data_IF_601369456629
#
_entry.id   IF_601369456629
#
_cell.length_a   1.000
_cell.length_b   1.000
_cell.length_c   1.000
_cell.angle_alpha   90.00
_cell.angle_beta   90.00
_cell.angle_gamma   90.00
#
_symmetry.space_group_name_H-M   'P 1'
#
loop_
_entity.id
_entity.type
_entity.pdbx_description
1 polymer ?
#
# COMPACT_ATOMS: atom_id res chain seq x y z
N UNK A 1 17.55 7.55 1.75
CA UNK A 1 16.28 8.35 2.42
C UNK A 1 14.84 7.83 1.72
N UNK A 2 13.55 7.89 2.08
CA UNK A 2 12.17 7.11 1.87
C UNK A 2 12.20 8.38 2.09
N UNK A 3 11.18 9.72 0.61
CA UNK A 3 10.47 10.88 0.45
C UNK A 3 9.73 10.93 2.15
N UNK A 4 9.73 12.00 2.70
CA UNK A 4 8.61 11.86 3.99
C UNK A 4 7.39 12.07 3.46
N UNK A 5 6.74 12.08 2.36
CA UNK A 5 5.83 11.84 1.86
C UNK A 5 5.30 10.24 1.12
N UNK A 6 6.29 9.37 0.85
CA UNK A 6 6.49 7.80 0.80
C UNK A 6 6.04 7.15 2.25
N UNK A 7 6.65 7.52 2.94
CA UNK A 7 6.42 7.51 4.63
C UNK A 7 5.13 7.72 5.06
N UNK A 8 4.69 8.83 4.74
CA UNK A 8 3.00 9.20 5.60
C UNK A 8 2.38 8.39 4.23
N UNK A 9 2.35 8.47 3.36
CA UNK A 9 0.96 7.72 2.34
C UNK A 9 1.25 6.57 2.61
N UNK A 10 2.26 5.68 2.33
CA UNK A 10 2.87 4.02 2.98
C UNK A 10 1.90 3.75 4.10
N UNK A 11 2.04 4.40 5.60
CA UNK A 11 1.45 4.29 6.44
C UNK A 11 0.02 4.07 6.58
N UNK A 12 -0.47 5.43 5.73
CA UNK A 12 -1.82 5.19 5.55
C UNK A 12 -2.70 4.26 4.59
N UNK A 13 -2.25 3.90 3.80
CA UNK A 13 -2.48 2.56 2.57
C UNK A 13 -2.35 1.88 3.49
N UNK A 14 -1.33 0.99 4.16
CA UNK A 14 -1.13 -0.15 5.07
C UNK A 14 -2.36 -0.40 6.08
N UNK A 15 -2.15 0.75 6.83
CA UNK A 15 -3.82 1.09 7.61
C UNK A 15 -5.07 0.96 7.80
N UNK A 16 -5.12 1.73 6.47
CA UNK A 16 -6.78 1.57 5.41
C UNK A 16 -6.63 0.06 5.13
N UNK A 17 -5.65 -0.68 4.35
CA UNK A 17 -6.10 -2.31 4.27
C UNK A 17 -6.33 -3.21 5.14
N UNK A 18 -5.92 -2.79 6.74
CA UNK A 18 -5.73 -3.96 7.24
C UNK A 18 -7.37 -3.19 8.17
N UNK A 19 -7.88 -2.43 8.04
CA UNK A 19 -8.96 -1.76 8.37
C UNK A 19 -10.64 -2.73 7.65
N UNK A 20 -9.89 -2.68 5.99
CA UNK A 20 -10.89 -3.49 5.19
C UNK A 20 -10.47 -4.60 4.87
N UNK A 21 -9.49 -5.62 5.76
CA UNK A 21 -9.28 -6.82 5.42
C UNK A 21 -8.77 -7.18 3.80
N UNK A 22 -7.71 -6.16 3.46
CA UNK A 22 -7.41 -6.09 2.06
C UNK A 22 -6.09 -6.82 1.83
N UNK A 23 -5.63 -7.31 0.88
CA UNK A 23 -4.52 -8.06 0.79
C UNK A 23 -3.30 -7.44 -0.21
N UNK A 24 -2.49 -7.65 0.20
CA UNK A 24 -1.10 -6.53 -0.81
C UNK A 24 -1.60 -6.61 -1.72
N UNK A 25 -1.84 -7.84 -2.93
CA UNK A 25 -1.89 -8.35 -3.97
C UNK A 25 -3.43 -7.68 -4.60
N UNK A 26 -4.43 -7.78 -3.59
CA UNK A 26 -5.95 -7.04 -3.81
C UNK A 26 -5.38 -5.06 -4.76
N UNK A 27 -4.75 -4.48 -2.98
CA UNK A 27 -4.55 -3.82 -3.55
C UNK A 27 -3.59 -3.17 -5.26
N UNK A 28 -2.34 -4.05 -5.33
CA UNK A 28 -1.90 -4.18 -6.48
C UNK A 28 -2.87 -4.20 -7.43
N UNK A 29 -3.30 -4.78 -7.60
CA UNK A 29 -4.18 -5.46 -8.78
C UNK A 29 -5.27 -3.59 -9.21
N UNK A 30 -6.20 -3.50 -7.76
CA UNK A 30 -6.98 -2.36 -8.26
C UNK A 30 -5.93 -1.05 -8.23
N UNK A 31 -4.68 -0.86 -8.52
CA UNK A 31 -4.28 0.33 -9.16
C UNK A 31 -3.03 -0.08 -10.15
N UNK A 32 -3.02 -1.22 -10.73
CA UNK A 32 -2.38 -1.59 -11.72
C UNK A 32 -0.85 -1.78 -11.73
N UNK A 33 -0.47 -2.00 -10.41
CA UNK A 33 1.01 -2.42 -10.36
C UNK A 33 1.44 -3.82 -9.79
N UNK A 34 2.56 -4.22 -10.04
CA UNK A 34 3.10 -5.20 -9.27
C UNK A 34 4.03 -4.81 -8.54
N UNK A 35 4.02 -5.45 -6.86
CA UNK A 35 4.91 -5.67 -5.80
C UNK A 35 6.71 -6.29 -6.69
N UNK A 36 7.32 -6.05 -6.05
CA UNK A 36 8.41 -7.07 -6.28
C UNK A 36 8.35 -7.53 -4.99
N UNK A 37 8.86 -8.94 -5.60
CA UNK A 37 8.72 -10.49 -4.42
C UNK A 37 10.09 -10.20 -4.18
#
# INVERSE_FOLDING_TARGET
>A
MAHPVDQHVGKRIRHRRWLVGMTQQQLADQVGIKFQQ
#
